data_IF_461990071922
#
_entry.id   IF_461990071922
#
_cell.length_a   1.000
_cell.length_b   1.000
_cell.length_c   1.000
_cell.angle_alpha   90.00
_cell.angle_beta   90.00
_cell.angle_gamma   90.00
#
_symmetry.space_group_name_H-M   'P 1'
#
loop_
_entity.id
_entity.type
_entity.pdbx_description
1 polymer ?
#
# COMPACT_ATOMS: atom_id res chain seq x y z
N UNK A 1 10.48 -23.94 -20.21
CA UNK A 1 10.85 -22.44 -19.40
C UNK A 1 10.89 -22.62 -17.89
N UNK A 2 12.50 -22.83 -17.56
CA UNK A 2 12.83 -22.53 -16.38
C UNK A 2 12.73 -21.01 -15.90
N UNK A 3 11.46 -21.30 -14.75
CA UNK A 3 11.35 -19.43 -14.15
C UNK A 3 12.84 -20.04 -12.56
N UNK A 4 13.28 -18.43 -13.19
CA UNK A 4 14.54 -18.15 -12.36
C UNK A 4 13.74 -17.38 -10.89
N UNK A 5 13.06 -17.90 -9.76
CA UNK A 5 13.06 -17.80 -8.76
C UNK A 5 14.02 -17.02 -8.14
N UNK A 6 14.45 -15.48 -8.03
CA UNK A 6 15.44 -15.44 -6.64
C UNK A 6 14.80 -15.64 -5.54
N UNK A 7 15.90 -15.70 -4.77
CA UNK A 7 15.65 -15.78 -3.26
C UNK A 7 15.15 -14.32 -2.47
N UNK A 8 13.85 -14.28 -1.64
CA UNK A 8 13.49 -13.59 -1.20
C UNK A 8 14.41 -12.43 -0.51
N UNK A 9 15.39 -12.75 0.31
CA UNK A 9 16.40 -12.44 1.03
C UNK A 9 16.98 -11.70 -0.42
N UNK A 10 17.48 -11.88 -1.68
CA UNK A 10 18.25 -11.11 -2.70
C UNK A 10 17.09 -9.54 -3.40
N UNK A 11 16.40 -10.15 -3.00
CA UNK A 11 14.84 -8.83 -3.40
C UNK A 11 15.15 -7.99 -2.18
N UNK A 12 15.32 -7.93 -1.12
CA UNK A 12 14.97 -7.24 0.02
C UNK A 12 16.47 -6.73 0.14
N UNK A 13 17.65 -6.97 -0.02
CA UNK A 13 19.03 -6.72 0.12
C UNK A 13 18.85 -5.53 -1.20
N UNK A 14 18.79 -6.04 -2.61
CA UNK A 14 18.75 -5.12 -3.66
C UNK A 14 17.97 -3.94 -3.48
N UNK A 15 16.71 -4.10 -2.85
CA UNK A 15 15.78 -2.97 -2.45
C UNK A 15 16.45 -1.86 -1.74
N UNK A 16 17.05 -2.38 -0.62
CA UNK A 16 17.77 -1.36 0.64
C UNK A 16 19.32 -0.46 -0.25
N UNK A 17 20.04 -1.45 -1.13
CA UNK A 17 21.03 -0.64 -0.87
C UNK A 17 20.69 0.32 -2.48
N UNK A 18 19.56 -0.10 -3.44
CA UNK A 18 19.34 0.84 -3.92
C UNK A 18 18.50 2.04 -4.07
N UNK A 19 17.65 1.96 -2.93
CA UNK A 19 16.82 2.75 -2.10
C UNK A 19 17.50 3.91 -1.40
N UNK A 20 18.87 3.31 -0.88
CA UNK A 20 20.00 4.01 -0.43
C UNK A 20 20.71 5.41 -1.48
N UNK A 21 21.16 4.85 -2.74
CA UNK A 21 21.57 5.60 -3.48
C UNK A 21 20.79 5.92 -4.24
N UNK A 22 19.11 6.12 -4.57
CA UNK A 22 18.03 6.74 -4.75
C UNK A 22 17.59 7.96 -4.44
N UNK A 23 17.28 7.19 -3.12
CA UNK A 23 16.97 8.77 -2.14
C UNK A 23 17.31 9.76 -1.97
N UNK A 24 18.23 10.49 -2.38
CA UNK A 24 19.57 11.18 -2.33
C UNK A 24 19.36 11.96 -3.43
N UNK A 25 18.96 11.19 -4.55
CA UNK A 25 18.91 11.66 -6.23
C UNK A 25 17.40 11.99 -6.21
N UNK A 26 16.37 11.22 -5.72
CA UNK A 26 15.24 11.76 -5.77
C UNK A 26 14.85 12.96 -5.04
N UNK A 27 15.63 13.47 -3.96
CA UNK A 27 15.57 14.22 -3.10
C UNK A 27 16.05 15.44 -3.81
N UNK A 28 16.80 15.81 -4.05
CA UNK A 28 16.99 16.58 -5.14
C UNK A 28 16.59 17.25 -6.33
N UNK A 29 15.67 16.06 -7.20
CA UNK A 29 14.83 15.63 -8.02
C UNK A 29 13.52 16.48 -7.86
N UNK A 30 12.95 16.50 -6.62
CA UNK A 30 11.53 16.44 -6.07
C UNK A 30 11.85 18.56 -5.52
N UNK A 31 13.16 18.68 -5.03
CA UNK A 31 13.22 19.82 -4.74
C UNK A 31 13.08 20.96 -5.17
N UNK A 32 13.35 20.40 -6.65
CA UNK A 32 13.33 21.12 -7.71
C UNK A 32 12.40 21.42 -8.91
N UNK A 33 11.36 20.03 -8.77
CA UNK A 33 10.22 20.17 -9.06
C UNK A 33 9.16 21.06 -8.45
N UNK A 34 9.44 20.84 -6.77
CA UNK A 34 8.48 21.54 -6.26
C UNK A 34 8.60 23.21 -6.19
N UNK A 35 9.92 23.75 -6.63
CA UNK A 35 10.26 24.93 -7.48
C UNK A 35 9.67 25.44 -8.24
N UNK A 36 9.12 24.68 -9.24
CA UNK A 36 8.11 24.97 -10.44
C UNK A 36 6.31 25.21 -9.28
N UNK A 37 6.10 26.48 -9.37
CA UNK A 37 5.24 26.75 -8.49
C UNK A 37 3.58 25.83 -9.42
N UNK A 38 2.92 25.14 -8.53
CA UNK A 38 1.50 24.40 -9.24
C UNK A 38 1.19 22.96 -8.31
N UNK A 39 2.46 22.57 -7.70
CA UNK A 39 1.91 21.15 -6.87
C UNK A 39 1.84 21.24 -5.66
N UNK A 40 0.76 21.27 -5.16
CA UNK A 40 0.14 21.39 -3.47
C UNK A 40 0.73 19.99 -3.14
N UNK A 41 -0.30 19.10 -4.68
CA UNK A 41 0.12 17.73 -3.52
C UNK A 41 0.59 16.84 -3.89
N UNK A 42 2.57 17.44 -4.30
CA UNK A 42 3.89 16.80 -4.05
C UNK A 42 4.74 17.01 -2.50
N UNK A 43 3.85 18.33 -1.91
CA UNK A 43 4.24 18.57 -0.72
C UNK A 43 3.70 17.56 0.55
N UNK A 44 2.35 16.97 0.30
CA UNK A 44 2.25 15.96 1.43
C UNK A 44 2.64 14.71 1.58
N UNK A 45 2.50 14.26 0.22
CA UNK A 45 3.66 12.74 -0.45
C UNK A 45 5.08 13.06 0.48
N UNK A 46 5.95 14.11 0.65
CA UNK A 46 6.83 14.77 0.57
C UNK A 46 7.25 14.69 2.41
N UNK A 47 6.41 15.67 2.83
CA UNK A 47 5.88 15.45 4.83
C UNK A 47 5.96 13.59 5.10
N UNK A 48 5.17 13.45 4.05
CA UNK A 48 5.20 11.87 4.80
C UNK A 48 5.97 10.89 4.42
N UNK A 49 7.35 11.11 3.28
CA UNK A 49 8.46 10.57 3.62
C UNK A 49 9.42 11.01 4.40
N UNK A 50 9.55 12.18 4.98
CA UNK A 50 10.42 12.73 6.11
C UNK A 50 9.89 12.32 7.20
N UNK A 51 8.58 11.78 7.60
CA UNK A 51 8.38 11.09 9.21
C UNK A 51 8.69 9.93 8.53
N UNK A 52 8.69 8.62 7.25
CA UNK A 52 9.35 7.38 7.32
C UNK A 52 10.80 7.12 7.85
N UNK A 53 11.94 8.30 6.96
CA UNK A 53 13.01 8.50 7.77
C UNK A 53 13.32 8.80 9.32
N UNK A 54 12.88 9.59 9.78
CA UNK A 54 12.61 10.40 11.52
C UNK A 54 12.22 8.69 12.04
N UNK A 55 11.69 8.12 11.51
CA UNK A 55 11.45 6.86 12.43
C UNK A 55 11.71 6.05 12.16
N UNK A 56 13.04 5.64 11.26
CA UNK A 56 14.11 4.82 11.13
C UNK A 56 15.18 4.69 11.84
N UNK A 57 15.65 6.20 12.57
CA UNK A 57 16.64 6.65 13.77
C UNK A 57 16.31 6.10 14.75
N UNK A 58 15.00 6.41 14.91
CA UNK A 58 14.33 5.81 16.77
C UNK A 58 14.59 4.26 16.72
N UNK A 59 14.57 3.18 15.50
CA UNK A 59 14.73 1.91 16.22
C UNK A 59 16.39 1.53 16.71
N UNK A 60 17.35 2.06 16.52
CA UNK A 60 18.23 2.13 17.09
C UNK A 60 18.50 1.92 18.28
N UNK A 61 18.11 3.32 18.37
CA UNK A 61 17.96 3.95 19.85
C UNK A 61 17.51 2.87 20.68
N UNK A 62 16.23 1.91 20.14
CA UNK A 62 15.67 0.92 21.24
C UNK A 62 16.35 -0.45 21.68
N UNK A 63 16.77 -0.51 20.32
CA UNK A 63 17.72 -1.74 20.44
C UNK A 63 18.88 -1.64 20.98
N UNK A 64 19.37 -0.54 21.07
CA UNK A 64 20.91 -0.37 22.11
C UNK A 64 20.18 -0.11 23.93
N UNK A 65 19.15 -0.09 23.87
CA UNK A 65 18.29 0.17 25.19
C UNK A 65 17.95 -1.44 25.52
N UNK A 66 17.41 -2.25 24.18
CA UNK A 66 17.50 -3.40 24.64
C UNK A 66 18.53 -4.48 24.36
N UNK A 67 19.79 -4.22 24.37
CA UNK A 67 21.14 -4.85 24.47
C UNK A 67 21.52 -4.98 26.40
N UNK A 68 21.01 -3.74 26.43
CA UNK A 68 21.48 -3.64 28.23
C UNK A 68 20.35 -4.05 29.31
N UNK A 69 19.33 -4.07 28.68
CA UNK A 69 18.41 -5.43 29.77
C UNK A 69 18.20 -6.22 29.51
N UNK A 70 19.41 -6.94 28.36
CA UNK A 70 19.05 -8.62 28.41
C UNK A 70 19.79 -9.34 29.46
N UNK A 71 20.70 -9.02 30.21
CA UNK A 71 21.26 -9.89 31.15
C UNK A 71 20.47 -9.55 32.26
N UNK A 72 19.61 -8.54 32.71
CA UNK A 72 18.71 -8.58 33.78
C UNK A 72 17.79 -9.39 33.93
N UNK A 73 17.23 -9.45 33.07
CA UNK A 73 15.91 -10.50 32.65
C UNK A 73 16.17 -11.90 32.52
N UNK A 74 17.29 -12.04 32.04
CA UNK A 74 17.69 -13.42 31.98
C UNK A 74 18.30 -14.13 33.45
N UNK A 75 18.64 -13.30 34.42
CA UNK A 75 18.87 -13.53 35.67
C UNK A 75 17.48 -13.78 36.83
N UNK A 76 16.62 -13.02 36.32
CA UNK A 76 15.18 -13.52 36.82
C UNK A 76 14.51 -14.63 36.10
N UNK A 77 14.66 -15.43 35.20
CA UNK A 77 14.27 -16.26 34.44
C UNK A 77 14.70 -17.81 35.05
N UNK A 78 15.68 -17.76 36.47
CA UNK A 78 15.86 -18.92 36.57
C UNK A 78 15.26 -19.52 38.14
N UNK A 79 14.02 -18.86 38.24
CA UNK A 79 13.23 -19.16 39.56
C UNK A 79 11.99 -19.95 39.31
N UNK A 80 11.82 -20.64 38.44
CA UNK A 80 11.14 -21.79 37.77
C UNK A 80 9.69 -21.37 37.72
N UNK A 81 9.24 -20.12 37.73
CA UNK A 81 8.34 -19.94 37.33
C UNK A 81 7.40 -19.91 36.17
N UNK A 82 6.76 -20.08 35.94
CA UNK A 82 6.45 -20.40 34.28
C UNK A 82 5.53 -18.87 33.92
N UNK A 83 6.46 -17.92 33.72
CA UNK A 83 5.83 -16.98 33.42
C UNK A 83 5.23 -16.80 32.28
N UNK A 84 5.22 -17.19 31.22
CA UNK A 84 4.51 -17.52 29.81
C UNK A 84 2.87 -17.53 30.13
N UNK A 85 2.42 -17.73 31.69
CA UNK A 85 0.69 -18.04 31.31
C UNK A 85 0.03 -16.39 32.13
N UNK A 86 0.94 -15.52 32.63
CA UNK A 86 0.72 -14.28 32.77
C UNK A 86 0.38 -13.28 32.06
N UNK A 87 0.96 -13.74 31.03
CA UNK A 87 0.79 -12.45 30.10
C UNK A 87 -0.28 -12.46 28.79
N UNK A 88 -0.55 -13.46 28.97
CA UNK A 88 -1.97 -13.86 27.96
C UNK A 88 -3.20 -13.19 27.87
N UNK A 89 -3.38 -13.26 29.10
CA UNK A 89 -4.37 -12.58 29.52
C UNK A 89 -4.53 -10.96 29.14
N UNK A 90 -3.63 -9.82 29.78
CA UNK A 90 -3.76 -8.68 29.29
C UNK A 90 -3.17 -8.59 27.53
N UNK A 91 -2.85 -9.49 26.83
CA UNK A 91 -2.59 -9.92 25.59
C UNK A 91 -4.32 -9.64 24.57
N UNK A 92 -4.77 -10.93 25.29
CA UNK A 92 -5.94 -11.02 25.03
C UNK A 92 -6.91 -9.76 24.92
N UNK A 93 -6.88 -9.42 26.42
CA UNK A 93 -7.78 -8.31 26.66
C UNK A 93 -7.34 -6.96 25.49
N UNK A 94 -6.29 -6.25 25.16
CA UNK A 94 -6.01 -5.68 24.67
C UNK A 94 -6.30 -5.71 23.17
N UNK A 95 -5.89 -7.30 22.45
CA UNK A 95 -6.58 -7.36 20.93
C UNK A 95 -8.34 -7.62 20.61
N UNK A 96 -8.70 -7.92 22.40
CA UNK A 96 -10.13 -7.51 22.15
C UNK A 96 -10.91 -6.44 22.20
N UNK A 97 -10.06 -5.51 23.04
CA UNK A 97 -10.50 -3.99 22.79
C UNK A 97 -10.21 -2.81 22.08
N UNK A 98 -9.25 -3.48 21.16
CA UNK A 98 -8.56 -2.76 20.38
C UNK A 98 -8.54 -3.64 18.87
N UNK A 99 -8.72 -4.61 18.71
CA UNK A 99 -9.02 -4.99 17.33
C UNK A 99 -10.55 -5.35 16.80
N UNK A 100 -11.11 -4.93 18.43
CA UNK A 100 -12.52 -5.55 18.02
C UNK A 100 -13.10 -6.92 17.98
N UNK A 101 -11.97 -7.57 18.06
CA UNK A 101 -12.00 -9.28 17.59
C UNK A 101 -12.76 -10.40 18.76
N UNK A 102 -13.69 -11.02 18.23
CA UNK A 102 -14.36 -11.93 19.26
C UNK A 102 -13.48 -13.08 18.92
N UNK A 103 -12.20 -13.70 19.33
CA UNK A 103 -11.71 -14.81 19.39
C UNK A 103 -11.86 -15.96 20.14
N UNK A 104 -11.74 -17.03 19.62
CA UNK A 104 -12.26 -17.76 21.32
C UNK A 104 -10.74 -17.97 22.00
N UNK A 105 -10.91 -17.71 23.56
CA UNK A 105 -9.86 -18.03 24.39
C UNK A 105 -8.82 -18.89 24.20
N UNK A 106 -8.87 -20.23 23.84
CA UNK A 106 -8.36 -21.43 23.15
C UNK A 106 -7.59 -21.49 22.53
N UNK A 107 -8.13 -20.85 21.03
CA UNK A 107 -7.10 -20.75 19.66
C UNK A 107 -6.59 -19.99 19.74
N UNK A 108 -6.76 -18.59 20.70
CA UNK A 108 -5.67 -17.49 20.46
C UNK A 108 -4.63 -18.26 21.56
N UNK A 109 -4.93 -18.57 22.62
CA UNK A 109 -4.02 -19.46 23.36
C UNK A 109 -2.98 -20.57 22.60
N UNK A 110 -3.42 -21.33 22.41
CA UNK A 110 -2.94 -22.23 21.24
C UNK A 110 -1.77 -21.94 20.46
N UNK A 111 -2.26 -20.29 19.97
CA UNK A 111 -1.12 -19.76 18.54
C UNK A 111 -0.24 -18.75 19.61
N UNK A 112 -0.45 -18.42 20.91
CA UNK A 112 0.34 -17.74 21.74
C UNK A 112 1.43 -18.44 22.44
N UNK A 113 1.20 -19.50 22.27
CA UNK A 113 2.03 -20.69 23.13
C UNK A 113 3.03 -21.05 21.89
N UNK A 114 2.04 -21.25 20.75
CA UNK A 114 3.56 -21.65 19.69
C UNK A 114 4.74 -20.89 19.35
N UNK A 115 4.68 -19.39 19.49
CA UNK A 115 5.29 -18.12 19.24
C UNK A 115 6.08 -17.76 20.68
N UNK A 116 5.38 -18.20 21.68
CA UNK A 116 6.26 -18.39 23.04
C UNK A 116 8.06 -18.29 23.13
N UNK A 117 8.68 -17.11 23.56
CA UNK A 117 9.94 -17.39 23.95
C UNK A 117 9.79 -18.21 25.15
N UNK A 118 10.94 -19.39 24.92
CA UNK A 118 11.02 -19.77 26.28
C UNK A 118 11.75 -19.11 27.33
N UNK A 119 12.72 -18.22 27.00
CA UNK A 119 13.13 -17.34 27.89
C UNK A 119 12.88 -16.76 28.69
N UNK A 120 11.97 -15.65 28.03
CA UNK A 120 11.22 -14.28 28.28
C UNK A 120 9.68 -14.36 28.89
N UNK A 121 9.22 -15.65 28.12
CA UNK A 121 7.91 -15.81 28.17
C UNK A 121 6.63 -15.08 27.70
N UNK A 122 7.39 -14.48 27.24
CA UNK A 122 6.97 -13.22 25.71
C UNK A 122 6.87 -13.71 24.35
N UNK A 123 5.85 -12.79 23.65
CA UNK A 123 6.23 -13.64 22.40
C UNK A 123 6.25 -12.29 22.10
N UNK A 124 7.53 -12.23 20.79
CA UNK A 124 8.22 -11.23 20.19
C UNK A 124 7.48 -10.47 19.06
N UNK A 125 7.29 -9.22 19.36
CA UNK A 125 6.61 -8.24 18.68
C UNK A 125 6.66 -8.56 17.08
N UNK A 126 7.35 -8.70 16.14
CA UNK A 126 6.72 -9.36 14.86
C UNK A 126 5.89 -10.60 14.84
N UNK A 127 6.31 -11.71 15.59
CA UNK A 127 5.30 -12.90 15.94
C UNK A 127 3.50 -12.17 16.56
N UNK A 128 3.71 -11.24 17.15
CA UNK A 128 2.27 -10.81 17.47
C UNK A 128 1.29 -10.34 16.03
N UNK A 129 1.94 -9.72 15.11
CA UNK A 129 0.84 -9.71 14.14
C UNK A 129 0.93 -11.03 13.09
N UNK A 130 1.85 -11.83 13.27
CA UNK A 130 1.58 -13.39 12.67
C UNK A 130 0.53 -13.95 13.34
N UNK A 131 0.14 -13.99 15.01
CA UNK A 131 -0.66 -14.52 15.50
C UNK A 131 -2.13 -13.76 15.13
N UNK A 132 -1.97 -12.36 14.99
CA UNK A 132 -3.05 -11.46 14.55
C UNK A 132 -3.75 -12.07 12.83
N UNK A 133 -2.47 -12.46 12.31
CA UNK A 133 -2.98 -12.70 11.36
C UNK A 133 -3.51 -14.05 11.11
N UNK A 134 -3.27 -15.15 11.58
CA UNK A 134 -3.26 -16.76 11.93
C UNK A 134 -5.21 -16.74 12.45
N UNK A 135 -5.00 -16.17 13.62
CA UNK A 135 -6.14 -15.66 14.82
C UNK A 135 -7.35 -15.70 13.66
N UNK A 136 -7.16 -15.06 12.48
CA UNK A 136 -8.44 -15.15 11.32
C UNK A 136 -8.97 -13.75 11.77
N UNK A 137 -9.14 -12.61 11.98
CA UNK A 137 -9.48 -11.57 10.88
C UNK A 137 -9.77 -10.84 10.50
N UNK A 138 -10.07 -10.53 8.83
CA UNK A 138 -9.73 -11.58 7.54
C UNK A 138 -10.59 -10.70 7.00
N UNK A 139 -9.94 -9.34 7.15
CA UNK A 139 -10.06 -8.24 6.19
C UNK A 139 -11.00 -7.22 6.67
N UNK A 140 -11.01 -5.84 5.64
CA UNK A 140 -12.00 -4.49 6.49
C UNK A 140 -13.06 -4.81 6.55
N UNK A 141 -13.63 -5.19 7.44
CA UNK A 141 -15.25 -4.58 7.14
C UNK A 141 -16.48 -3.77 6.73
N UNK A 142 -17.47 -3.63 5.69
CA UNK A 142 -17.80 -2.71 5.05
C UNK A 142 -18.27 -1.52 5.69
N UNK A 143 -18.25 -1.42 7.06
CA UNK A 143 -18.06 0.04 8.06
C UNK A 143 -17.04 0.43 8.29
N UNK A 144 -16.19 0.01 8.31
CA UNK A 144 -15.03 0.21 8.16
C UNK A 144 -14.15 1.13 7.08
N UNK A 145 -14.42 -0.02 6.01
CA UNK A 145 -14.31 0.06 4.39
C UNK A 145 -15.01 1.69 4.14
N UNK A 146 -16.62 1.64 4.66
CA UNK A 146 -17.39 2.83 4.17
C UNK A 146 -17.07 4.43 5.27
N UNK A 147 -16.18 4.48 5.78
CA UNK A 147 -15.76 5.20 6.97
C UNK A 147 -13.97 5.83 6.52
N UNK A 148 -13.23 4.73 6.10
CA UNK A 148 -12.36 5.27 5.11
C UNK A 148 -12.43 5.70 3.94
N UNK A 149 -13.54 5.63 2.79
CA UNK A 149 -13.95 6.26 1.77
C UNK A 149 -14.24 7.83 2.18
N UNK A 150 -15.08 8.24 3.09
CA UNK A 150 -15.46 9.16 3.66
C UNK A 150 -14.47 9.70 4.06
N UNK A 151 -13.39 9.30 4.56
CA UNK A 151 -12.39 9.80 5.47
C UNK A 151 -11.32 10.42 4.03
N UNK A 152 -11.29 9.72 3.29
CA UNK A 152 -10.34 10.62 1.78
C UNK A 152 -11.54 11.19 1.38
N UNK A 153 -12.49 12.08 1.79
CA UNK A 153 -13.39 13.21 1.61
C UNK A 153 -13.85 12.95 -0.14
N UNK A 154 -13.35 11.56 -0.31
CA UNK A 154 -14.83 10.87 -1.64
C UNK A 154 -16.20 11.33 -1.42
N UNK A 155 -16.98 11.89 -1.94
CA UNK A 155 -18.41 11.99 -1.54
C UNK A 155 -19.36 10.97 -2.93
N UNK A 156 -18.89 9.93 -2.32
CA UNK A 156 -19.56 8.89 -3.12
C UNK A 156 -21.11 8.43 -2.35
N UNK A 157 -21.76 8.05 -3.46
CA UNK A 157 -23.55 7.40 -2.90
C UNK A 157 -23.12 6.22 -2.04
N UNK A 158 -23.98 6.26 -0.64
CA UNK A 158 -23.88 5.09 0.09
C UNK A 158 -23.89 3.49 -0.81
N UNK A 159 -25.39 3.74 -1.91
CA UNK A 159 -25.23 2.28 -2.82
C UNK A 159 -24.45 2.60 -3.25
N UNK A 160 -23.05 2.94 -4.34
CA UNK A 160 -22.46 2.62 -4.73
C UNK A 160 -21.33 2.13 -4.31
N UNK A 161 -21.28 3.01 -2.58
CA UNK A 161 -20.16 2.20 -1.86
C UNK A 161 -20.02 0.69 -1.69
N UNK A 162 -21.32 0.48 -1.10
CA UNK A 162 -22.31 -0.67 -1.03
C UNK A 162 -22.20 -1.95 -2.22
N UNK A 163 -22.18 -1.34 -3.63
CA UNK A 163 -21.66 -2.29 -4.65
C UNK A 163 -20.37 -2.22 -5.09
N UNK A 164 -19.63 -1.43 -4.90
CA UNK A 164 -18.16 -1.33 -5.30
C UNK A 164 -17.82 -2.39 -3.99
N UNK A 165 -17.97 -2.27 -2.96
CA UNK A 165 -17.66 -3.23 -1.82
C UNK A 165 -17.94 -5.10 -2.18
N UNK A 166 -19.35 -4.83 -2.46
CA UNK A 166 -19.63 -6.30 -2.86
C UNK A 166 -18.45 -6.80 -4.32
N UNK A 167 -18.46 -6.01 -5.20
CA UNK A 167 -17.69 -6.44 -6.63
C UNK A 167 -15.90 -6.44 -5.95
N UNK A 168 -15.22 -6.03 -4.75
CA UNK A 168 -14.28 -6.33 -4.49
C UNK A 168 -14.27 -7.34 -3.54
N UNK A 169 -15.46 -7.67 -2.68
CA UNK A 169 -15.82 -8.90 -1.47
C UNK A 169 -15.20 -10.33 -2.39
N UNK A 170 -14.71 -10.72 -3.30
CA UNK A 170 -14.84 -12.22 -4.05
C UNK A 170 -15.00 -12.88 -3.71
N UNK A 171 -14.86 -13.07 -2.59
CA UNK A 171 -14.29 -14.43 -1.12
C UNK A 171 -16.06 -14.08 -0.69
N UNK A 172 -17.08 -13.49 -0.85
CA UNK A 172 -17.82 -13.14 -0.22
C UNK A 172 -18.34 -13.38 1.46
N UNK A 173 -17.05 -13.03 1.92
CA UNK A 173 -16.89 -13.37 3.33
C UNK A 173 -17.20 -12.10 4.36
N UNK A 174 -17.71 -10.91 3.51
CA UNK A 174 -17.84 -9.51 4.18
C UNK A 174 -16.74 -8.27 4.69
N UNK A 175 -15.88 -9.76 4.36
CA UNK A 175 -14.33 -8.29 4.94
C UNK A 175 -13.72 -8.75 3.64
N UNK A 176 -13.23 -7.21 3.69
CA UNK A 176 -11.84 -7.21 2.32
C UNK A 176 -10.84 -7.06 2.47
N UNK A 177 -9.67 -8.69 2.29
CA UNK A 177 -8.51 -9.02 2.58
C UNK A 177 -7.81 -8.08 2.34
N UNK A 178 -6.01 -7.66 2.01
CA UNK A 178 -5.18 -7.06 2.39
C UNK A 178 -5.30 -6.79 0.28
N UNK A 179 -5.37 -8.05 -0.18
CA UNK A 179 -5.31 -8.22 -1.62
C UNK A 179 -6.86 -7.74 -2.02
N UNK A 180 -7.43 -7.61 -1.88
CA UNK A 180 -8.55 -7.24 -1.84
C UNK A 180 -9.22 -6.09 -2.08
N UNK A 181 -8.95 -5.37 -0.40
CA UNK A 181 -8.61 -3.56 -0.28
C UNK A 181 -7.70 -3.21 -1.60
N UNK A 182 -6.74 -4.06 -1.70
CA UNK A 182 -5.76 -3.00 -2.60
C UNK A 182 -6.49 -2.95 -4.03
N UNK A 183 -6.82 -4.36 -4.74
CA UNK A 183 -7.49 -4.10 -6.17
C UNK A 183 -8.65 -3.37 -5.99
N UNK A 184 -9.91 -2.95 -4.73
CA UNK A 184 -10.53 -2.39 -4.56
C UNK A 184 -10.17 -0.74 -4.63
N UNK A 185 -8.85 -0.84 -4.09
CA UNK A 185 -8.98 0.75 -4.15
C UNK A 185 -7.72 1.38 -5.56
N UNK A 186 -7.55 0.38 -5.96
CA UNK A 186 -6.96 0.58 -7.48
C UNK A 186 -8.23 0.88 -8.74
N UNK A 187 -9.08 0.37 -8.24
CA UNK A 187 -10.19 -0.31 -9.08
C UNK A 187 -11.09 1.40 -8.77
N UNK A 188 -11.56 1.94 -7.08
CA UNK A 188 -12.18 3.56 -7.32
C UNK A 188 -11.05 4.52 -7.91
N UNK A 189 -10.01 4.19 -7.52
CA UNK A 189 -8.95 5.56 -8.30
C UNK A 189 -8.85 5.28 -9.51
N UNK A 190 -9.18 4.09 -10.59
CA UNK A 190 -8.85 4.42 -11.88
C UNK A 190 -10.38 4.40 -12.45
N UNK A 191 -11.04 4.33 -12.17
CA UNK A 191 -12.56 4.23 -12.92
C UNK A 191 -13.63 5.04 -12.34
N UNK A 192 -13.94 4.71 -10.90
CA UNK A 192 -14.81 5.45 -10.02
C UNK A 192 -14.53 7.52 -9.62
N UNK A 193 -13.17 7.71 -9.87
CA UNK A 193 -12.93 9.02 -9.03
C UNK A 193 -12.90 9.49 -10.14
N UNK A 194 -12.09 9.30 -11.56
CA UNK A 194 -12.11 9.87 -12.78
C UNK A 194 -13.57 10.16 -13.23
N UNK A 195 -14.46 9.10 -13.43
CA UNK A 195 -15.64 9.45 -13.53
C UNK A 195 -16.87 10.57 -12.61
N UNK A 196 -16.60 10.65 -11.79
CA UNK A 196 -17.02 11.72 -10.37
C UNK A 196 -16.63 12.56 -10.75
N UNK A 197 -15.39 12.67 -10.90
CA UNK A 197 -14.57 14.59 -11.55
C UNK A 197 -15.22 14.75 -12.64
N UNK A 198 -15.29 13.79 -13.71
CA UNK A 198 -16.34 14.22 -14.81
C UNK A 198 -17.36 14.71 -14.70
N UNK A 199 -18.03 13.69 -13.70
CA UNK A 199 -19.62 14.09 -13.74
C UNK A 199 -19.56 15.57 -12.98
N UNK A 200 -18.72 16.06 -12.03
CA UNK A 200 -18.91 17.01 -10.83
C UNK A 200 -18.26 18.20 -11.89
N UNK A 201 -17.58 18.26 -13.07
CA UNK A 201 -17.57 19.08 -13.67
C UNK A 201 -18.98 19.30 -15.06
N UNK A 202 -19.97 18.60 -15.06
CA UNK A 202 -20.83 18.16 -16.18
C UNK A 202 -20.36 17.56 -17.54
N UNK A 203 -18.83 17.32 -17.75
CA UNK A 203 -18.56 17.10 -18.73
C UNK A 203 -18.96 15.68 -19.19
N UNK A 204 -20.25 15.65 -19.75
CA UNK A 204 -20.51 14.16 -20.10
C UNK A 204 -19.78 13.91 -21.26
N UNK A 205 -20.12 12.32 -21.54
CA UNK A 205 -18.60 11.57 -21.81
C UNK A 205 -19.28 12.29 -23.25
N UNK A 206 -20.38 12.39 -23.83
CA UNK A 206 -20.62 13.48 -25.40
C UNK A 206 -19.62 15.17 -25.41
N UNK A 207 -19.50 15.47 -24.45
CA UNK A 207 -19.02 16.68 -24.76
C UNK A 207 -17.02 16.34 -25.00
N UNK A 208 -16.34 14.87 -24.18
CA UNK A 208 -15.01 14.72 -24.56
C UNK A 208 -15.11 13.50 -25.97
N UNK A 209 -16.18 12.93 -26.59
CA UNK A 209 -15.72 12.39 -27.42
C UNK A 209 -15.71 13.21 -28.82
N UNK A 210 -16.27 14.18 -29.19
CA UNK A 210 -16.12 15.52 -29.98
C UNK A 210 -14.69 16.12 -30.19
N UNK A 211 -14.43 16.17 -28.99
CA UNK A 211 -12.57 17.11 -28.63
C UNK A 211 -11.89 16.33 -29.21
N UNK A 212 -11.71 14.78 -28.56
CA UNK A 212 -10.89 13.10 -29.18
C UNK A 212 -10.74 13.11 -30.39
N UNK A 213 -12.06 13.38 -30.81
CA UNK A 213 -12.30 12.58 -32.53
C UNK A 213 -11.68 14.08 -33.42
N UNK A 214 -11.65 15.10 -32.80
CA UNK A 214 -11.35 16.42 -33.62
C UNK A 214 -9.85 16.45 -33.73
N UNK A 215 -8.81 15.81 -32.27
CA UNK A 215 -7.59 15.85 -32.23
C UNK A 215 -7.14 14.73 -32.89
N UNK A 216 -7.66 13.73 -32.58
CA UNK A 216 -7.71 12.78 -33.63
C UNK A 216 -7.07 12.74 -35.03
N UNK A 217 -8.25 13.37 -35.76
CA UNK A 217 -8.59 13.57 -36.74
C UNK A 217 -7.47 15.22 -37.17
N UNK A 218 -7.20 15.74 -36.77
CA UNK A 218 -6.18 16.75 -36.94
C UNK A 218 -4.48 15.63 -37.07
N UNK A 219 -4.22 15.13 -35.83
CA UNK A 219 -2.91 14.44 -35.70
C UNK A 219 -3.03 13.75 -37.02
N UNK A 220 -3.77 12.77 -37.69
CA UNK A 220 -4.46 11.83 -38.96
C UNK A 220 -3.95 12.82 -39.80
N UNK A 221 -4.35 13.86 -40.35
CA UNK A 221 -4.42 15.25 -41.55
C UNK A 221 -2.63 15.52 -41.48
N UNK A 222 -2.28 15.71 -39.94
CA UNK A 222 -0.25 16.26 -40.34
C UNK A 222 0.19 15.09 -40.78
N UNK A 223 0.03 13.51 -40.21
CA UNK A 223 0.17 12.23 -40.52
C UNK A 223 0.38 12.23 -42.00
N UNK A 224 -1.18 12.22 -42.70
CA UNK A 224 -0.96 12.46 -44.26
C UNK A 224 -0.33 12.98 -44.74
N UNK A 225 -0.35 14.75 -44.49
CA UNK A 225 0.62 15.91 -44.97
C UNK A 225 2.22 15.13 -45.11
N UNK A 226 2.67 14.50 -43.94
CA UNK A 226 3.84 14.01 -43.51
C UNK A 226 4.54 12.83 -44.68
N UNK A 227 3.15 11.83 -44.85
CA UNK A 227 3.50 10.94 -45.53
C UNK A 227 3.41 11.21 -46.88
N UNK A 228 2.75 11.73 -47.85
CA UNK A 228 2.76 12.90 -49.21
C UNK A 228 3.91 13.46 -49.07
N UNK A 229 4.24 14.30 -48.01
CA UNK A 229 6.32 15.16 -48.51
C UNK A 229 6.96 14.04 -48.78
N UNK A 230 7.02 13.09 -47.99
CA UNK A 230 7.98 12.34 -47.97
C UNK A 230 8.17 11.30 -49.70
N UNK A 231 6.84 11.20 -50.00
CA UNK A 231 6.31 10.14 -51.04
C UNK A 231 6.61 11.26 -52.59
N UNK A 232 6.57 12.56 -52.35
CA UNK A 232 7.04 13.79 -53.40
C UNK A 232 8.91 13.58 -53.47
N UNK A 233 9.39 13.44 -52.46
CA UNK A 233 10.84 13.35 -52.11
C UNK A 233 11.75 12.50 -52.90
N UNK A 234 10.73 11.05 -52.63
CA UNK A 234 11.37 9.88 -53.53
C UNK A 234 10.99 9.88 -54.87
N UNK A 235 10.26 10.53 -55.40
CA UNK A 235 10.06 10.34 -56.98
C UNK A 235 11.47 11.21 -57.63
N UNK A 236 11.42 12.41 -56.46
CA UNK A 236 12.69 13.53 -57.14
C UNK A 236 14.09 12.10 -57.33
N UNK A 237 14.52 11.29 -56.79
CA UNK A 237 15.65 10.06 -57.01
C UNK A 237 15.51 9.63 -57.73
N UNK A 238 14.47 8.86 -58.53
CA UNK A 238 14.30 7.60 -59.79
C UNK A 238 15.23 8.71 -60.44
N UNK A 239 14.43 9.99 -60.99
CA UNK A 239 14.57 10.82 -62.14
C UNK A 239 16.10 10.94 -62.85
N UNK A 240 17.03 10.66 -61.75
CA UNK A 240 18.41 10.98 -61.76
C UNK A 240 19.57 9.87 -61.84
N UNK A 241 18.87 8.83 -62.19
CA UNK A 241 19.52 7.41 -62.69
C UNK A 241 18.87 7.18 -64.22
#
# INVERSE_FOLDING_TARGET
AAQIQLPDAVVDTLWDERLEKICPLMLRWGEKIMAVRGLVLLSDCWKHLQRHIMLAGRRQELDEELRRTKPALAAMAGSGIPLGGVWFTPFYNTLVSTCQVVVPMDALKEIYRAHLDSETGLMPLDMVYDAIEKIGRPGLPYKTFRNFIIALGIKIDPSQIALTFQQIDVNQNNCLDKAELRAGTMMLLSQTVPLMLLEQQKLTVQHIVPHITAALSILSSLFAFLLLSFAAFQRKKSRRR
#
